data_IF_639474899383
#
_entry.id   IF_639474899383
#
_cell.length_a   1.000
_cell.length_b   1.000
_cell.length_c   1.000
_cell.angle_alpha   90.00
_cell.angle_beta   90.00
_cell.angle_gamma   90.00
#
_symmetry.space_group_name_H-M   'P 1'
#
loop_
_entity.id
_entity.type
_entity.pdbx_description
1 polymer ?
#
# COMPACT_ATOMS: atom_id res chain seq x y z
N UNK A 1 -16.37 22.26 -26.87
CA UNK A 1 -16.73 21.83 -25.49
C UNK A 1 -17.25 20.16 -25.76
N UNK A 2 -16.84 19.27 -24.99
CA UNK A 2 -17.69 18.10 -25.17
C UNK A 2 -19.04 17.89 -24.40
N UNK A 3 -19.66 17.35 -24.59
CA UNK A 3 -20.96 16.87 -23.80
C UNK A 3 -20.60 16.13 -22.36
N UNK A 4 -20.03 15.69 -22.45
CA UNK A 4 -19.73 14.71 -21.28
C UNK A 4 -19.03 15.52 -20.11
N UNK A 5 -18.69 16.44 -20.57
CA UNK A 5 -17.98 17.70 -19.42
C UNK A 5 -19.42 18.47 -18.51
N UNK A 6 -20.48 18.89 -19.18
CA UNK A 6 -21.42 19.43 -19.56
C UNK A 6 -21.99 18.22 -18.05
N UNK A 7 -22.35 17.50 -18.82
CA UNK A 7 -23.41 15.26 -17.71
C UNK A 7 -22.21 15.56 -16.43
N UNK A 8 -20.80 16.00 -16.11
CA UNK A 8 -20.20 15.37 -14.95
C UNK A 8 -20.09 16.93 -13.90
N UNK A 9 -21.01 18.14 -14.43
CA UNK A 9 -20.73 19.52 -13.90
C UNK A 9 -22.35 20.06 -13.52
N UNK A 10 -23.44 18.94 -13.39
CA UNK A 10 -24.61 19.14 -13.46
C UNK A 10 -24.82 18.46 -11.60
N UNK A 11 -25.55 19.14 -10.82
CA UNK A 11 -26.21 18.91 -10.03
C UNK A 11 -27.11 17.29 -9.81
N UNK A 12 -26.53 16.37 -9.44
CA UNK A 12 -27.22 15.26 -10.11
C UNK A 12 -28.19 14.56 -8.84
N UNK A 13 -29.20 13.91 -9.48
CA UNK A 13 -30.21 13.94 -8.70
C UNK A 13 -30.19 11.78 -8.55
N UNK A 14 -29.60 11.96 -7.29
CA UNK A 14 -29.67 9.95 -6.91
C UNK A 14 -31.40 9.54 -7.09
N UNK A 15 -32.14 10.25 -7.13
CA UNK A 15 -33.43 9.75 -7.11
C UNK A 15 -34.39 9.35 -8.42
N UNK A 16 -33.42 9.78 -9.23
CA UNK A 16 -34.01 9.31 -10.56
C UNK A 16 -33.78 8.04 -11.65
N UNK A 17 -32.00 7.08 -10.34
CA UNK A 17 -31.75 6.15 -10.72
C UNK A 17 -32.40 4.80 -10.05
N UNK A 18 -33.38 4.10 -11.25
CA UNK A 18 -33.92 3.07 -10.77
C UNK A 18 -32.84 2.24 -9.85
N UNK A 19 -32.87 1.37 -8.63
CA UNK A 19 -32.64 0.55 -7.96
C UNK A 19 -32.61 -1.08 -8.60
N UNK A 20 -31.69 -1.70 -9.20
CA UNK A 20 -31.11 -3.08 -9.01
C UNK A 20 -31.13 -3.39 -7.78
N UNK A 21 -31.97 -5.20 -8.01
CA UNK A 21 -31.60 -5.81 -6.72
C UNK A 21 -30.05 -5.95 -5.74
N UNK A 22 -29.27 -5.77 -5.34
CA UNK A 22 -28.67 -6.22 -4.17
C UNK A 22 -28.09 -7.68 -4.41
N UNK A 23 -26.73 -8.05 -4.98
CA UNK A 23 -26.34 -9.06 -4.86
C UNK A 23 -26.34 -9.47 -3.62
N UNK A 24 -26.02 -11.37 -3.45
CA UNK A 24 -26.77 -11.59 -2.20
C UNK A 24 -24.86 -11.27 -1.55
N UNK A 25 -25.02 -11.73 0.61
CA UNK A 25 -23.75 -11.38 0.98
C UNK A 25 -23.21 -12.24 1.04
N UNK A 26 -22.03 -12.12 0.89
CA UNK A 26 -20.93 -13.45 0.25
C UNK A 26 -20.85 -14.09 2.33
N UNK A 27 -20.93 -14.87 2.18
CA UNK A 27 -20.93 -15.98 3.68
C UNK A 27 -19.94 -16.27 3.89
N UNK A 28 -19.23 -15.69 5.29
CA UNK A 28 -17.86 -16.28 5.54
C UNK A 28 -17.04 -17.05 5.14
N UNK A 29 -16.07 -16.80 4.27
CA UNK A 29 -15.28 -17.70 3.57
C UNK A 29 -13.91 -18.24 4.54
N UNK A 30 -13.92 -19.08 4.96
CA UNK A 30 -12.98 -19.46 5.95
C UNK A 30 -11.63 -19.32 5.20
N UNK A 31 -10.75 -18.47 6.55
CA UNK A 31 -9.80 -17.95 6.54
C UNK A 31 -8.73 -19.24 6.30
N UNK A 32 -8.41 -19.51 5.54
CA UNK A 32 -7.28 -20.41 4.67
C UNK A 32 -6.29 -20.51 5.94
N UNK A 33 -6.54 -22.02 6.82
CA UNK A 33 -5.74 -22.11 8.12
C UNK A 33 -4.50 -22.21 7.85
N UNK A 34 -3.52 -22.08 8.15
CA UNK A 34 -2.01 -22.24 8.35
C UNK A 34 -2.02 -23.67 9.15
N UNK A 35 -2.32 -24.37 8.17
CA UNK A 35 -1.21 -26.13 8.66
C UNK A 35 -0.12 -26.07 8.50
N UNK A 36 1.16 -25.79 9.61
CA UNK A 36 2.68 -26.76 9.22
C UNK A 36 2.12 -27.99 8.95
N UNK A 37 2.69 -28.70 7.83
CA UNK A 37 2.96 -29.55 6.92
C UNK A 37 4.39 -29.95 7.24
N UNK A 38 4.76 -30.65 7.52
CA UNK A 38 6.89 -31.97 7.43
C UNK A 38 7.57 -31.46 6.24
N UNK A 39 8.78 -31.55 6.50
CA UNK A 39 10.12 -31.45 5.97
C UNK A 39 10.01 -32.69 5.18
N UNK A 40 9.14 -33.07 4.08
CA UNK A 40 9.74 -34.04 2.74
C UNK A 40 10.25 -32.57 1.90
N UNK A 41 10.50 -33.44 0.84
CA UNK A 41 11.19 -33.15 -0.61
C UNK A 41 10.24 -33.34 -1.45
N UNK A 42 8.99 -32.30 -1.55
CA UNK A 42 7.93 -32.12 -2.14
C UNK A 42 7.80 -31.26 -3.15
N UNK A 43 7.37 -31.44 -4.69
CA UNK A 43 7.92 -30.16 -5.76
C UNK A 43 6.70 -29.50 -5.10
N UNK A 44 7.33 -28.35 -4.96
CA UNK A 44 6.48 -27.25 -4.46
C UNK A 44 5.47 -26.83 -5.74
N UNK A 45 4.53 -26.58 -5.64
CA UNK A 45 3.40 -26.93 -6.77
C UNK A 45 2.99 -25.31 -6.58
N UNK A 46 3.16 -24.66 -7.71
CA UNK A 46 2.45 -23.26 -7.99
C UNK A 46 0.48 -23.53 -8.07
N UNK A 47 -0.09 -23.73 -6.67
CA UNK A 47 -1.41 -23.59 -6.59
C UNK A 47 -2.42 -22.57 -6.59
N UNK A 48 -2.74 -22.02 -7.48
CA UNK A 48 -3.48 -20.73 -8.09
C UNK A 48 -5.06 -21.06 -7.60
N UNK A 49 -5.24 -19.75 -6.70
CA UNK A 49 -6.52 -19.80 -6.44
C UNK A 49 -7.89 -20.25 -7.21
N UNK A 50 -9.10 -20.52 -6.63
CA UNK A 50 -10.21 -20.96 -7.90
C UNK A 50 -10.23 -19.37 -8.30
N UNK A 51 -10.88 -18.72 -9.28
CA UNK A 51 -11.22 -17.68 -9.66
C UNK A 51 -12.93 -17.55 -9.65
N UNK A 52 -12.91 -16.97 -8.59
CA UNK A 52 -14.58 -16.88 -7.83
C UNK A 52 -14.66 -15.36 -8.15
N UNK A 53 -15.51 -15.00 -9.16
CA UNK A 53 -16.06 -13.77 -9.71
C UNK A 53 -17.79 -13.94 -9.52
N UNK A 54 -18.27 -12.71 -8.47
CA UNK A 54 -19.49 -12.88 -8.86
C UNK A 54 -20.18 -11.59 -9.48
N UNK A 55 -19.67 -10.91 -9.97
CA UNK A 55 -19.62 -10.02 -11.15
C UNK A 55 -18.88 -9.07 -11.75
N UNK A 56 -18.83 -8.99 -13.29
CA UNK A 56 -17.89 -8.16 -13.85
C UNK A 56 -18.45 -7.33 -14.64
N UNK A 57 -18.09 -5.97 -15.27
CA UNK A 57 -18.93 -5.81 -16.37
C UNK A 57 -18.49 -6.04 -17.69
N UNK A 58 -18.93 -6.25 -18.51
CA UNK A 58 -18.22 -7.07 -19.88
C UNK A 58 -17.78 -6.01 -20.63
N UNK A 59 -16.26 -6.38 -21.33
CA UNK A 59 -15.76 -5.32 -21.96
C UNK A 59 -16.23 -5.90 -23.85
N UNK A 60 -16.80 -4.93 -24.02
CA UNK A 60 -17.14 -4.39 -25.75
C UNK A 60 -15.81 -4.27 -26.74
N UNK A 61 -15.37 -4.94 -27.52
CA UNK A 61 -14.40 -4.40 -28.69
C UNK A 61 -14.80 -3.75 -29.34
N UNK A 62 -14.78 -2.61 -30.05
CA UNK A 62 -15.52 -1.38 -30.86
C UNK A 62 -15.09 -2.34 -32.12
N UNK A 63 -15.87 -2.17 -33.25
CA UNK A 63 -15.52 -2.91 -34.57
C UNK A 63 -14.92 -1.61 -35.36
N UNK A 64 -14.07 -2.39 -36.28
CA UNK A 64 -12.55 -1.26 -37.24
C UNK A 64 -13.80 -0.25 -37.91
N UNK A 65 -15.19 -0.42 -38.08
CA UNK A 65 -15.68 0.92 -38.33
C UNK A 65 -16.79 1.95 -37.52
N UNK A 66 -17.14 1.33 -36.12
CA UNK A 66 -17.49 1.89 -35.08
C UNK A 66 -17.50 3.26 -34.79
N UNK A 67 -18.59 3.88 -35.71
CA UNK A 67 -18.52 5.57 -35.18
C UNK A 67 -19.05 5.25 -33.77
N UNK A 68 -18.54 6.57 -33.41
CA UNK A 68 -18.66 7.03 -32.18
C UNK A 68 -20.60 7.36 -32.05
N UNK A 69 -20.96 7.04 -31.83
CA UNK A 69 -23.01 6.98 -31.65
C UNK A 69 -23.05 8.00 -30.70
N UNK A 70 -23.94 8.54 -30.84
CA UNK A 70 -24.93 9.04 -29.45
C UNK A 70 -25.05 8.46 -28.28
N UNK A 71 -25.81 6.82 -28.76
CA UNK A 71 -25.85 5.65 -27.95
C UNK A 71 -25.25 5.53 -27.33
N UNK A 72 -24.11 5.58 -27.87
CA UNK A 72 -22.54 4.58 -27.23
C UNK A 72 -22.24 5.28 -25.49
N UNK A 73 -22.33 7.03 -26.36
CA UNK A 73 -22.13 8.11 -25.47
C UNK A 73 -23.19 7.81 -23.93
N UNK A 74 -24.57 8.13 -24.22
CA UNK A 74 -25.57 7.87 -23.72
C UNK A 74 -25.38 6.39 -22.62
N UNK A 75 -25.33 5.39 -23.58
CA UNK A 75 -24.62 3.63 -22.70
C UNK A 75 -23.59 4.00 -21.59
N UNK A 76 -22.43 5.16 -22.05
CA UNK A 76 -21.19 4.87 -20.88
C UNK A 76 -21.57 5.68 -19.90
N UNK A 77 -22.15 7.03 -20.40
CA UNK A 77 -22.40 8.33 -19.35
C UNK A 77 -23.58 7.96 -18.33
N UNK A 78 -24.38 6.52 -18.40
CA UNK A 78 -25.37 5.99 -17.60
C UNK A 78 -24.43 5.05 -16.84
N UNK A 79 -23.23 3.85 -17.30
CA UNK A 79 -22.75 2.87 -16.58
C UNK A 79 -21.81 3.95 -15.52
N UNK A 80 -21.20 5.03 -16.16
CA UNK A 80 -20.45 5.95 -14.92
C UNK A 80 -21.24 6.68 -13.96
N UNK A 81 -22.48 7.17 -14.30
CA UNK A 81 -23.64 7.99 -13.20
C UNK A 81 -23.86 6.44 -12.31
N UNK A 82 -24.35 5.43 -12.29
CA UNK A 82 -24.40 4.15 -11.66
C UNK A 82 -23.43 3.42 -10.87
N UNK A 83 -22.02 3.80 -11.80
CA UNK A 83 -20.75 3.39 -10.36
C UNK A 83 -20.90 4.56 -9.24
N UNK A 84 -20.65 5.87 -10.32
CA UNK A 84 -20.40 6.91 -9.03
C UNK A 84 -21.68 6.82 -8.44
N UNK A 85 -22.63 6.82 -8.29
CA UNK A 85 -23.98 6.41 -7.37
C UNK A 85 -23.12 5.15 -6.39
N UNK A 86 -22.99 4.59 -6.57
CA UNK A 86 -22.34 3.20 -5.95
C UNK A 86 -21.19 3.54 -5.08
N UNK A 87 -20.32 4.18 -5.62
CA UNK A 87 -19.37 4.84 -4.87
C UNK A 87 -19.57 5.83 -3.72
N UNK A 88 -20.17 6.79 -4.10
CA UNK A 88 -20.96 7.82 -3.00
C UNK A 88 -21.65 6.93 -1.96
N UNK A 89 -22.81 5.85 -2.60
CA UNK A 89 -23.20 5.34 -1.08
C UNK A 89 -22.29 4.49 -0.10
N UNK A 90 -21.06 3.95 -0.59
CA UNK A 90 -20.42 3.03 0.10
C UNK A 90 -19.71 4.26 0.74
N UNK A 91 -18.99 5.12 0.34
CA UNK A 91 -18.34 6.25 1.22
C UNK A 91 -18.75 7.10 2.51
N UNK A 92 -20.62 6.62 2.31
CA UNK A 92 -21.20 7.47 3.61
C UNK A 92 -21.23 6.59 4.63
N UNK A 93 -21.07 5.24 4.65
CA UNK A 93 -20.98 3.68 5.68
C UNK A 93 -19.56 4.05 5.43
N UNK A 94 -18.42 4.38 5.31
CA UNK A 94 -17.03 4.02 4.99
C UNK A 94 -16.51 4.04 6.40
N UNK A 95 -16.67 3.06 7.78
CA UNK A 95 -15.53 2.70 8.55
C UNK A 95 -15.18 1.29 8.47
N UNK A 96 -13.86 1.78 9.39
CA UNK A 96 -12.91 0.39 9.24
C UNK A 96 -11.67 0.27 8.83
N UNK A 97 -11.67 1.39 8.04
CA UNK A 97 -10.23 1.80 7.28
C UNK A 97 -9.33 3.04 7.59
N UNK A 98 -8.60 3.31 7.60
CA UNK A 98 -7.84 4.74 8.30
C UNK A 98 -7.21 5.32 6.96
N UNK A 99 -8.49 5.36 6.18
CA UNK A 99 -8.15 6.81 4.72
C UNK A 99 -8.71 7.80 5.39
N UNK A 100 -8.25 8.97 4.94
CA UNK A 100 -8.72 9.83 4.45
C UNK A 100 -9.46 9.87 3.37
N UNK A 101 -11.20 10.24 3.54
CA UNK A 101 -11.62 10.44 2.23
C UNK A 101 -12.62 11.66 1.90
N UNK A 102 -11.30 12.70 2.02
CA UNK A 102 -11.28 14.08 1.92
C UNK A 102 -10.74 14.72 0.52
N UNK A 103 -11.35 13.56 -0.39
CA UNK A 103 -9.95 14.23 -1.59
C UNK A 103 -10.68 15.36 -2.89
N UNK A 104 -9.74 16.30 -2.85
CA UNK A 104 -10.07 17.56 -3.49
C UNK A 104 -9.30 17.68 -4.62
N UNK A 105 -9.17 17.63 -6.08
CA UNK A 105 -8.32 17.55 -7.05
C UNK A 105 -8.17 18.85 -7.47
N UNK A 106 -9.22 19.98 -7.55
CA UNK A 106 -9.76 20.89 -7.94
C UNK A 106 -8.38 21.72 -9.17
N UNK A 107 -6.89 22.36 -8.41
CA UNK A 107 -6.01 22.55 -8.81
C UNK A 107 -5.53 21.50 -9.85
N UNK A 108 -5.54 20.55 -9.55
CA UNK A 108 -4.78 19.19 -10.29
C UNK A 108 -5.28 18.97 -11.73
N UNK A 109 -6.85 18.99 -11.26
CA UNK A 109 -7.47 18.23 -12.63
C UNK A 109 -7.44 18.66 -13.75
N UNK A 110 -6.33 19.66 -14.15
CA UNK A 110 -5.86 19.77 -15.51
C UNK A 110 -4.64 19.51 -15.91
N UNK A 111 -4.06 18.42 -14.90
CA UNK A 111 -2.77 17.72 -15.26
C UNK A 111 -3.24 16.30 -15.45
N UNK A 112 -4.39 15.74 -15.40
CA UNK A 112 -4.53 14.59 -15.13
C UNK A 112 -4.72 14.03 -16.96
N UNK A 113 -4.57 15.07 -17.99
CA UNK A 113 -4.51 15.05 -19.40
C UNK A 113 -3.25 14.42 -19.96
N UNK A 114 -2.20 14.60 -19.02
CA UNK A 114 -0.56 14.45 -19.70
C UNK A 114 -0.48 12.81 -18.43
N UNK A 115 0.30 12.06 -19.73
CA UNK A 115 1.24 11.10 -19.13
C UNK A 115 2.24 11.08 -18.01
N UNK A 116 1.94 11.47 -16.90
CA UNK A 116 3.34 12.44 -16.10
C UNK A 116 3.91 11.03 -15.51
N UNK A 117 5.04 10.60 -15.28
CA UNK A 117 6.24 9.64 -15.25
C UNK A 117 7.17 9.88 -14.46
N UNK A 118 7.19 9.94 -13.41
CA UNK A 118 8.84 9.96 -12.22
C UNK A 118 9.38 8.71 -12.69
N UNK A 119 10.24 8.60 -14.18
CA UNK A 119 11.01 7.39 -14.23
C UNK A 119 12.31 7.69 -13.66
N UNK A 120 12.86 6.57 -12.36
CA UNK A 120 14.43 6.73 -12.03
C UNK A 120 14.41 7.35 -10.52
N UNK A 121 15.63 7.65 -10.07
CA UNK A 121 15.39 8.21 -9.05
C UNK A 121 15.33 9.71 -9.17
N UNK A 122 14.56 10.03 -7.84
CA UNK A 122 13.88 12.09 -8.14
C UNK A 122 15.48 12.21 -7.72
N UNK A 123 16.23 12.46 -7.32
CA UNK A 123 17.50 13.07 -7.45
C UNK A 123 18.32 13.09 -8.46
N UNK A 124 17.91 12.58 -9.70
CA UNK A 124 18.96 12.18 -11.04
C UNK A 124 18.02 13.16 -11.84
N UNK A 125 18.33 13.56 -12.99
CA UNK A 125 17.73 14.45 -14.05
C UNK A 125 17.35 13.26 -14.73
N UNK A 126 16.37 13.15 -15.50
CA UNK A 126 15.89 12.38 -16.25
C UNK A 126 15.77 12.52 -18.22
N UNK A 127 15.75 11.60 -19.17
CA UNK A 127 15.27 11.91 -20.15
C UNK A 127 14.20 12.14 -20.68
N UNK A 128 12.79 11.67 -19.73
CA UNK A 128 11.58 12.08 -20.08
C UNK A 128 11.50 13.00 -19.48
N UNK A 129 11.28 13.94 -20.35
CA UNK A 129 10.28 15.33 -19.90
C UNK A 129 9.30 15.85 -19.10
N UNK A 130 8.24 15.03 -19.12
CA UNK A 130 6.56 14.84 -18.94
C UNK A 130 6.92 14.23 -17.35
N UNK A 131 7.27 15.06 -16.38
CA UNK A 131 7.59 14.39 -15.05
C UNK A 131 7.08 15.49 -13.73
N UNK A 132 7.06 14.74 -12.28
CA UNK A 132 6.86 15.62 -11.40
C UNK A 132 7.33 16.35 -10.40
N UNK A 133 8.99 15.13 -10.89
CA UNK A 133 9.95 14.98 -9.71
C UNK A 133 10.29 16.48 -8.59
N UNK A 134 10.05 17.93 -9.56
CA UNK A 134 10.22 19.05 -8.24
C UNK A 134 9.02 18.69 -7.01
N UNK A 135 7.77 18.38 -7.41
CA UNK A 135 7.19 17.94 -6.24
C UNK A 135 7.47 17.17 -5.54
N UNK A 136 7.87 15.82 -6.14
CA UNK A 136 8.15 14.57 -5.64
C UNK A 136 9.18 14.57 -4.36
N UNK A 137 10.61 15.86 -5.00
CA UNK A 137 11.73 15.92 -4.08
C UNK A 137 10.97 17.20 -2.93
N UNK A 138 10.26 18.24 -3.05
CA UNK A 138 9.52 19.54 -2.58
C UNK A 138 8.66 18.76 -1.08
N UNK A 139 8.08 17.45 -1.46
CA UNK A 139 7.47 16.28 -0.35
C UNK A 139 8.44 15.63 0.48
N UNK A 140 9.46 15.26 -0.32
CA UNK A 140 10.43 14.04 0.58
C UNK A 140 11.24 15.19 1.65
N UNK A 141 11.44 16.40 1.00
CA UNK A 141 12.62 17.67 1.67
C UNK A 141 11.61 17.98 3.05
N UNK A 142 10.33 18.16 2.64
CA UNK A 142 8.73 18.37 3.67
C UNK A 142 8.95 17.02 5.06
N UNK A 143 9.56 15.90 4.51
CA UNK A 143 9.03 15.08 5.55
C UNK A 143 10.31 14.75 6.45
N UNK A 144 11.38 15.11 5.62
CA UNK A 144 13.06 15.35 6.16
C UNK A 144 13.15 16.78 6.85
N UNK A 145 12.89 17.27 6.91
CA UNK A 145 12.22 18.30 8.06
C UNK A 145 10.96 18.04 9.25
N UNK A 146 10.46 17.19 8.57
CA UNK A 146 9.69 17.03 9.87
C UNK A 146 10.30 15.82 10.92
N UNK A 147 11.07 15.27 10.19
CA UNK A 147 11.93 14.01 11.03
C UNK A 147 12.96 14.65 11.86
N UNK A 148 13.72 15.84 11.59
CA UNK A 148 14.48 16.26 11.88
C UNK A 148 16.06 15.18 11.09
N UNK A 149 16.05 15.29 9.65
CA UNK A 149 16.92 14.97 9.14
C UNK A 149 17.46 16.21 8.15
N UNK A 150 18.24 16.12 8.34
CA UNK A 150 19.48 16.91 7.37
C UNK A 150 19.09 16.96 6.20
N UNK A 151 19.10 18.15 5.13
CA UNK A 151 18.24 17.78 3.41
C UNK A 151 19.76 16.71 2.57
N UNK A 152 20.56 16.85 3.27
CA UNK A 152 21.60 15.94 2.00
C UNK A 152 22.23 14.55 2.96
N UNK A 153 21.33 14.12 4.13
CA UNK A 153 21.36 13.25 4.71
C UNK A 153 20.36 11.89 4.75
N UNK A 154 19.79 12.49 3.77
CA UNK A 154 18.30 11.25 3.46
C UNK A 154 18.52 10.67 1.69
N UNK A 155 17.61 9.44 1.35
CA UNK A 155 17.30 9.46 0.36
C UNK A 155 16.06 8.53 0.71
N UNK A 156 15.21 8.49 -0.78
CA UNK A 156 14.18 8.51 -0.82
C UNK A 156 13.43 8.48 -2.02
N UNK A 157 11.97 8.18 -2.14
CA UNK A 157 11.13 8.43 -3.54
C UNK A 157 9.80 8.36 -2.68
N UNK A 158 9.08 8.73 -3.36
CA UNK A 158 6.93 8.53 -3.16
C UNK A 158 6.68 7.30 -3.76
N UNK A 159 6.06 6.48 -2.97
CA UNK A 159 5.62 4.99 -2.57
C UNK A 159 4.47 5.12 -3.38
N UNK A 160 3.44 4.24 -4.41
CA UNK A 160 2.52 4.27 -3.96
C UNK A 160 1.36 3.78 -3.03
N UNK A 161 2.55 3.29 -1.99
CA UNK A 161 1.10 2.75 -1.12
C UNK A 161 2.43 2.27 0.41
N UNK A 162 1.70 2.19 1.55
CA UNK A 162 2.53 1.54 2.79
C UNK A 162 3.31 -0.04 2.66
N UNK A 163 2.91 -0.82 1.78
CA UNK A 163 3.43 -1.93 1.64
C UNK A 163 4.33 -1.84 0.54
N UNK A 164 4.47 -1.12 -0.87
CA UNK A 164 5.88 -0.40 -0.87
C UNK A 164 6.96 -0.65 -0.48
N UNK A 165 6.42 0.83 0.96
CA UNK A 165 7.68 1.34 1.70
C UNK A 165 8.01 0.65 2.12
N UNK A 166 7.37 -0.48 2.96
CA UNK A 166 7.60 -1.58 3.94
C UNK A 166 8.60 -2.66 3.20
N UNK A 167 8.26 -2.75 1.74
CA UNK A 167 8.96 -3.89 1.04
C UNK A 167 10.60 -3.05 0.81
N UNK A 168 10.41 -1.87 0.35
CA UNK A 168 11.30 -1.06 -0.29
C UNK A 168 12.32 -1.01 1.16
N UNK A 169 11.84 -0.58 2.79
CA UNK A 169 12.40 -0.36 3.61
C UNK A 169 13.28 -1.98 4.39
N UNK A 170 12.66 -2.87 4.17
CA UNK A 170 12.80 -4.00 4.94
C UNK A 170 14.10 -4.84 4.02
N UNK A 171 14.21 -4.48 2.29
CA UNK A 171 15.13 -4.96 1.09
C UNK A 171 16.36 -3.92 1.47
N UNK A 172 16.47 -2.89 2.00
CA UNK A 172 17.66 -1.98 2.09
C UNK A 172 18.37 -2.66 3.13
N UNK A 173 17.33 -3.24 4.29
CA UNK A 173 17.92 -3.47 5.54
C UNK A 173 18.99 -4.76 5.09
N UNK A 174 17.97 -5.59 4.16
CA UNK A 174 18.52 -7.25 4.28
C UNK A 174 19.50 -6.89 2.53
N UNK A 175 19.88 -5.57 2.15
CA UNK A 175 21.07 -5.62 1.75
C UNK A 175 22.04 -5.12 1.81
N UNK A 176 22.00 -4.44 3.50
CA UNK A 176 23.23 -4.11 4.11
C UNK A 176 23.42 -4.85 5.40
N UNK A 177 22.84 -6.16 5.01
CA UNK A 177 23.08 -6.91 6.39
C UNK A 177 22.32 -8.16 5.95
N UNK A 178 22.86 -8.84 4.89
CA UNK A 178 22.29 -10.01 4.05
C UNK A 178 22.16 -11.29 5.16
N UNK A 179 22.40 -11.47 6.00
CA UNK A 179 22.34 -12.56 6.97
C UNK A 179 21.82 -11.69 8.22
N UNK A 180 21.08 -10.96 8.37
CA UNK A 180 19.98 -10.48 9.28
C UNK A 180 18.86 -11.20 9.95
N UNK A 181 18.44 -11.14 10.99
CA UNK A 181 17.08 -11.48 11.55
C UNK A 181 16.01 -10.08 11.59
N UNK A 182 14.93 -10.31 10.55
CA UNK A 182 14.12 -9.37 10.93
C UNK A 182 13.16 -9.56 12.23
N UNK A 183 13.22 -8.55 12.94
CA UNK A 183 12.51 -8.41 14.16
C UNK A 183 11.29 -7.98 13.78
N UNK A 184 10.32 -8.36 14.00
CA UNK A 184 8.82 -7.51 14.05
C UNK A 184 7.60 -7.95 15.24
N UNK A 185 6.98 -6.99 15.61
CA UNK A 185 5.88 -7.17 16.50
C UNK A 185 4.61 -8.32 15.90
N UNK A 186 4.09 -9.11 16.35
CA UNK A 186 2.94 -10.12 16.06
C UNK A 186 2.02 -9.10 15.42
N UNK A 187 2.05 -7.97 15.67
CA UNK A 187 0.41 -7.20 15.29
C UNK A 187 1.49 -6.39 14.20
N UNK A 188 2.16 -6.17 13.51
CA UNK A 188 2.78 -5.48 12.44
C UNK A 188 2.12 -6.01 11.16
N UNK A 189 1.82 -5.07 10.26
CA UNK A 189 1.60 -5.28 8.93
C UNK A 189 1.53 -6.46 8.61
N UNK A 190 0.27 -7.01 7.63
CA UNK A 190 0.71 -8.24 7.53
C UNK A 190 1.77 -8.20 6.00
N UNK A 191 2.23 -7.37 5.02
CA UNK A 191 3.23 -6.70 4.67
C UNK A 191 4.54 -6.95 4.81
N UNK A 192 4.71 -6.90 6.15
CA UNK A 192 6.12 -6.89 6.72
C UNK A 192 6.69 -8.35 6.70
N UNK A 193 5.77 -9.78 6.81
CA UNK A 193 5.90 -10.60 6.77
C UNK A 193 5.75 -10.88 5.21
N UNK A 194 5.07 -10.69 4.32
CA UNK A 194 5.44 -10.63 3.40
C UNK A 194 6.90 -10.39 2.55
N UNK A 195 7.07 -9.43 3.19
CA UNK A 195 8.46 -9.28 2.70
C UNK A 195 9.51 -9.64 2.86
N UNK A 196 9.49 -10.21 4.38
CA UNK A 196 10.29 -11.62 4.75
C UNK A 196 10.47 -12.54 4.02
N UNK A 197 9.28 -13.67 3.47
CA UNK A 197 9.17 -14.17 2.91
C UNK A 197 9.68 -14.22 1.43
N UNK A 198 9.55 -12.84 0.87
CA UNK A 198 9.99 -12.67 -0.83
C UNK A 198 11.27 -12.52 -0.71
N UNK A 199 11.75 -11.66 0.48
CA UNK A 199 13.71 -11.79 0.57
C UNK A 199 14.10 -12.71 0.75
N UNK A 200 13.17 -13.79 1.53
CA UNK A 200 13.93 -15.40 1.75
C UNK A 200 14.52 -15.02 3.61
N UNK A 201 14.11 -14.13 4.21
CA UNK A 201 15.02 -13.45 5.27
C UNK A 201 14.41 -14.16 6.49
N UNK A 202 15.23 -14.82 7.30
CA UNK A 202 14.57 -15.45 8.70
C UNK A 202 13.65 -13.85 9.55
N UNK A 203 12.77 -14.19 9.89
CA UNK A 203 11.70 -13.05 10.84
C UNK A 203 11.05 -14.10 12.21
N UNK A 204 11.48 -13.18 12.93
CA UNK A 204 10.83 -13.32 14.69
C UNK A 204 10.35 -12.57 15.03
N UNK A 205 9.04 -13.22 15.23
CA UNK A 205 7.77 -12.03 15.47
C UNK A 205 7.37 -12.52 17.14
N UNK A 206 7.99 -10.60 17.62
CA UNK A 206 7.75 -10.01 19.28
C UNK A 206 6.57 -10.61 19.55
N UNK A 207 6.28 -10.77 21.00
CA UNK A 207 4.84 -10.23 21.57
C UNK A 207 4.44 -8.94 21.49
N UNK A 208 3.21 -9.02 22.02
CA UNK A 208 2.91 -7.63 22.01
C UNK A 208 1.63 -7.82 23.72
N UNK A 209 1.84 -6.42 24.35
CA UNK A 209 1.31 -6.23 25.16
C UNK A 209 -0.34 -6.01 25.42
N UNK A 210 -1.04 -5.84 26.00
CA UNK A 210 -2.44 -6.21 25.74
C UNK A 210 -2.48 -4.71 25.21
N UNK A 211 -1.99 -3.83 25.50
CA UNK A 211 -2.00 -2.25 24.78
C UNK A 211 -1.60 -2.27 23.30
N UNK A 212 -1.17 -3.16 22.44
CA UNK A 212 -0.69 -3.33 21.32
C UNK A 212 0.90 -2.95 21.07
N UNK A 213 1.09 -2.70 21.92
CA UNK A 213 2.72 -2.29 22.42
C UNK A 213 3.78 -3.99 22.56
N UNK A 214 4.73 -3.23 20.96
CA UNK A 214 5.46 -4.47 21.04
C UNK A 214 6.30 -4.65 22.94
N UNK A 215 6.64 -6.17 23.41
CA UNK A 215 6.92 -6.72 24.82
C UNK A 215 7.88 -6.78 24.33
N UNK A 216 8.77 -5.60 25.01
CA UNK A 216 10.09 -5.41 25.06
C UNK A 216 11.06 -6.45 25.75
N UNK A 217 10.60 -7.45 26.87
CA UNK A 217 10.80 -8.29 28.06
C UNK A 217 11.22 -9.68 27.02
N UNK A 218 10.38 -10.11 25.99
CA UNK A 218 10.19 -10.60 24.99
C UNK A 218 11.30 -10.42 24.03
N UNK A 219 10.86 -9.03 23.45
CA UNK A 219 12.04 -8.30 22.62
C UNK A 219 14.09 -9.05 22.92
N UNK A 220 13.81 -8.28 24.32
CA UNK A 220 15.15 -8.90 24.49
C UNK A 220 15.68 -10.42 24.80
N UNK A 221 15.01 -11.24 25.20
CA UNK A 221 15.17 -12.54 25.22
C UNK A 221 15.57 -12.99 23.36
N UNK A 222 14.87 -13.11 22.28
CA UNK A 222 14.81 -13.08 21.22
C UNK A 222 15.90 -12.42 20.60
N UNK A 223 16.24 -11.76 21.20
CA UNK A 223 17.72 -11.10 20.59
C UNK A 223 18.39 -11.51 21.23
N UNK A 224 18.59 -11.61 22.69
CA UNK A 224 19.91 -12.96 23.35
C UNK A 224 20.36 -14.37 22.81
N UNK A 225 19.25 -14.39 22.15
CA UNK A 225 19.09 -15.94 21.20
C UNK A 225 19.97 -16.15 20.11
N UNK A 226 19.71 -14.44 19.85
CA UNK A 226 20.52 -14.99 18.13
C UNK A 226 21.31 -13.78 18.12
N UNK A 227 22.41 -13.15 19.30
CA UNK A 227 23.46 -12.67 19.18
C UNK A 227 24.59 -12.74 18.08
N UNK A 228 24.60 -13.88 17.52
CA UNK A 228 25.53 -13.59 17.02
C UNK A 228 24.93 -12.96 15.02
N UNK A 229 24.09 -13.04 15.08
CA UNK A 229 23.48 -12.19 13.20
C UNK A 229 22.86 -10.43 13.94
N UNK A 230 23.20 -9.84 12.72
CA UNK A 230 22.67 -8.26 13.08
C UNK A 230 20.77 -8.18 12.63
N UNK A 231 20.50 -7.32 14.06
CA UNK A 231 18.82 -7.66 13.86
C UNK A 231 18.66 -6.16 13.16
N UNK A 232 17.32 -6.63 12.06
CA UNK A 232 16.58 -5.52 11.61
C UNK A 232 15.42 -5.60 12.07
N UNK A 233 14.52 -4.23 12.35
CA UNK A 233 13.92 -3.81 13.65
C UNK A 233 12.87 -3.50 12.48
N UNK A 234 11.22 -3.92 12.24
CA UNK A 234 10.39 -3.17 12.06
C UNK A 234 9.75 -2.40 13.46
N UNK A 235 9.66 -0.95 13.57
CA UNK A 235 8.80 -0.77 14.79
C UNK A 235 7.81 0.10 14.41
N UNK A 236 6.59 -0.48 14.42
CA UNK A 236 5.42 -0.07 13.95
C UNK A 236 4.83 1.74 15.13
N UNK A 237 4.78 2.67 14.34
CA UNK A 237 4.20 4.50 15.08
C UNK A 237 2.94 4.36 14.46
N UNK A 238 1.80 4.36 15.40
CA UNK A 238 0.81 4.80 14.98
C UNK A 238 0.02 3.78 16.53
N UNK A 239 -1.08 4.58 17.09
CA UNK A 239 -1.76 3.91 18.21
C UNK A 239 -2.92 3.23 18.03
N UNK A 240 -3.21 1.84 18.27
CA UNK A 240 -3.96 1.05 18.08
C UNK A 240 -5.29 0.94 16.81
N UNK A 241 -4.95 0.00 16.04
CA UNK A 241 -5.83 -0.31 14.85
C UNK A 241 -5.15 0.22 13.80
N UNK A 242 -3.97 -0.69 13.11
CA UNK A 242 -3.84 -0.58 11.86
C UNK A 242 -3.50 0.59 11.02
N UNK A 243 -3.07 1.73 12.00
CA UNK A 243 -2.34 2.51 11.41
C UNK A 243 -1.20 2.82 11.52
N UNK A 244 -0.76 2.44 9.72
CA UNK A 244 0.85 2.11 9.44
C UNK A 244 1.25 3.35 8.74
N UNK A 245 1.24 4.56 8.90
CA UNK A 245 2.06 5.67 8.38
C UNK A 245 3.15 4.96 7.83
N UNK A 246 3.64 4.76 6.91
CA UNK A 246 4.54 4.27 6.06
C UNK A 246 5.22 5.00 5.02
N UNK A 247 5.76 6.29 5.07
CA UNK A 247 6.16 7.41 4.63
C UNK A 247 7.78 6.56 4.41
N UNK A 248 8.10 6.24 3.78
CA UNK A 248 10.00 6.13 3.56
C UNK A 248 10.55 6.92 3.63
N UNK A 249 10.73 7.78 4.57
CA UNK A 249 11.94 8.09 4.37
C UNK A 249 12.73 7.81 5.57
N UNK A 250 13.76 7.63 5.04
CA UNK A 250 14.83 6.44 6.21
C UNK A 250 15.26 7.10 7.15
N UNK A 251 14.63 6.80 8.43
CA UNK A 251 15.33 7.03 9.60
C UNK A 251 16.13 5.60 10.52
N UNK A 252 17.76 5.56 9.62
CA UNK A 252 18.19 4.37 10.03
C UNK A 252 18.28 3.97 11.65
N UNK A 253 17.69 2.85 12.23
CA UNK A 253 18.37 2.57 13.44
C UNK A 253 18.63 1.12 13.36
N UNK A 254 19.67 0.98 12.64
CA UNK A 254 20.76 -0.37 12.63
C UNK A 254 20.71 0.18 14.00
N UNK A 255 20.24 -1.19 14.48
CA UNK A 255 20.98 -1.47 15.95
C UNK A 255 22.28 -2.38 15.88
N UNK A 256 23.34 -2.05 15.33
CA UNK A 256 24.85 -2.97 15.38
C UNK A 256 25.08 -3.21 16.76
N UNK A 257 25.01 -4.31 17.07
CA UNK A 257 25.30 -5.52 18.25
C UNK A 257 26.76 -5.27 18.40
N UNK A 258 27.46 -4.12 18.54
CA UNK A 258 28.72 -4.19 18.58
C UNK A 258 29.15 -3.07 19.83
N UNK A 259 29.48 -3.63 20.97
CA UNK A 259 29.64 -2.44 22.01
C UNK A 259 28.73 -1.64 23.24
N UNK A 260 27.56 -2.18 23.28
CA UNK A 260 26.58 -2.01 24.28
C UNK A 260 26.06 -2.86 25.13
N UNK A 261 27.36 -3.68 26.17
CA UNK A 261 26.55 -4.08 27.28
C UNK A 261 26.47 -3.27 28.54
N UNK A 262 26.40 -2.04 28.47
CA UNK A 262 25.88 -1.32 29.56
C UNK A 262 25.17 -0.06 29.24
N UNK A 263 24.28 -0.47 28.46
CA UNK A 263 23.18 0.61 28.60
C UNK A 263 21.79 -0.32 28.21
N UNK A 264 21.13 -1.01 29.49
CA UNK A 264 19.93 -1.82 29.49
C UNK A 264 19.83 -2.29 30.83
#
# INVERSE_FOLDING_TARGET
MSPILEILSGEFDPAAVLPEPLPPVVGDGEANGFEEKEKGNARRQIVLGKNVHTSSLEVTEPDADDDLTGDKDAHMAGVLARYRKTLMERTKHHLGYPYNLDFDYGALAQLQHFSINNLGDPFIESNYGVHSRQFEVGVLDWFARLWEIEKNEYWGYITNCGTEGNLHGILVGREVFPNGILYASRESHYSIFKAARMYRMECVKVGTLVSGEIDCADFKVKLSENKDKPAIINVNIGESLLVSLCLSLYVYIAVQQAAYADIW
#
